data_IF_106283089734
#
_entry.id   IF_106283089734
#
_cell.length_a   1.000
_cell.length_b   1.000
_cell.length_c   1.000
_cell.angle_alpha   90.00
_cell.angle_beta   90.00
_cell.angle_gamma   90.00
#
_symmetry.space_group_name_H-M   'P 1'
#
loop_
_entity.id
_entity.type
_entity.pdbx_description
1 polymer ?
#
# COMPACT_ATOMS: atom_id res chain seq x y z
N UNK A 1 -7.62 -8.83 2.25
CA UNK A 1 -5.98 -8.10 2.79
C UNK A 1 -5.65 -9.18 3.90
N UNK A 2 -6.84 -8.72 4.55
CA UNK A 2 -6.76 -10.20 6.06
C UNK A 2 -6.66 -11.57 6.13
N UNK A 3 -7.26 -11.94 5.34
CA UNK A 3 -8.30 -13.29 4.42
C UNK A 3 -6.75 -13.43 4.17
N UNK A 4 -6.60 -13.15 3.21
CA UNK A 4 -5.36 -13.57 2.61
C UNK A 4 -3.41 -13.48 3.06
N UNK A 5 -4.00 -13.13 4.18
CA UNK A 5 -2.52 -13.10 4.92
C UNK A 5 -2.87 -14.15 5.81
N UNK A 6 -3.95 -15.61 5.91
CA UNK A 6 -3.64 -16.75 6.43
C UNK A 6 -3.00 -17.78 6.00
N UNK A 7 -2.64 -18.53 6.77
CA UNK A 7 -1.40 -19.67 6.37
C UNK A 7 -2.95 -20.71 5.12
N UNK A 8 -2.85 -20.91 4.16
CA UNK A 8 -3.23 -22.10 3.82
C UNK A 8 -2.29 -22.86 3.19
N UNK A 9 -2.97 -24.06 2.54
CA UNK A 9 -2.75 -24.77 1.56
C UNK A 9 -2.66 -24.16 0.13
N UNK A 10 -1.41 -24.57 -0.98
CA UNK A 10 -1.15 -24.18 -2.02
C UNK A 10 -2.20 -23.89 -2.95
N UNK A 11 -3.32 -25.10 -2.40
CA UNK A 11 -4.11 -25.39 -3.92
C UNK A 11 -5.52 -24.60 -3.36
N UNK A 12 -5.79 -23.64 -1.93
CA UNK A 12 -6.32 -22.39 -1.99
C UNK A 12 -6.19 -21.30 -2.76
N UNK A 13 -6.97 -21.04 -3.61
CA UNK A 13 -7.41 -18.89 -4.71
C UNK A 13 -7.87 -18.55 -3.33
N UNK A 14 -6.77 -17.78 -2.61
CA UNK A 14 -7.16 -16.35 -1.67
C UNK A 14 -8.11 -15.62 -2.58
N UNK A 15 -8.11 -15.23 -3.52
CA UNK A 15 -8.76 -14.39 -3.98
C UNK A 15 -10.43 -14.78 -4.14
N UNK A 16 -10.58 -16.18 -4.45
CA UNK A 16 -11.46 -16.75 -4.29
C UNK A 16 -12.58 -16.66 -2.84
N UNK A 17 -11.45 -17.09 -2.12
CA UNK A 17 -11.72 -17.74 -0.53
C UNK A 17 -12.57 -15.81 -0.12
N UNK A 18 -11.33 -15.02 -0.92
CA UNK A 18 -11.94 -12.73 -0.17
C UNK A 18 -13.28 -12.94 -1.07
N UNK A 19 -13.61 -13.63 -1.87
CA UNK A 19 -14.91 -13.16 -2.57
C UNK A 19 -14.40 -12.15 -3.39
N UNK A 20 -13.14 -11.82 -4.18
CA UNK A 20 -12.62 -10.97 -4.75
C UNK A 20 -12.41 -11.41 -6.46
N UNK A 21 -12.84 -10.33 -7.23
CA UNK A 21 -12.91 -10.36 -8.72
C UNK A 21 -11.72 -9.87 -9.53
N UNK A 22 -10.88 -11.22 -9.81
CA UNK A 22 -9.50 -10.98 -10.83
C UNK A 22 -10.01 -10.19 -12.03
N UNK A 23 -9.51 -9.06 -12.45
CA UNK A 23 -9.58 -8.74 -14.04
C UNK A 23 -8.51 -8.86 -14.58
N UNK A 24 -8.12 -8.86 -15.77
CA UNK A 24 -7.16 -8.67 -16.34
C UNK A 24 -5.80 -7.50 -16.24
N UNK A 25 -4.46 -7.64 -16.23
CA UNK A 25 -4.02 -6.44 -16.20
C UNK A 25 -3.72 -6.13 -17.67
N UNK A 26 -3.04 -4.79 -17.97
CA UNK A 26 -2.84 -4.21 -18.91
C UNK A 26 -1.20 -4.78 -19.53
N UNK A 27 -0.36 -4.21 -18.47
CA UNK A 27 1.08 -4.76 -18.88
C UNK A 27 1.72 -6.28 -18.58
N UNK A 28 0.95 -6.66 -17.56
CA UNK A 28 1.46 -7.75 -16.80
C UNK A 28 0.84 -9.19 -16.78
N UNK A 29 1.06 -10.26 -16.25
CA UNK A 29 -0.10 -11.25 -16.68
C UNK A 29 -1.10 -11.74 -15.09
N UNK A 30 0.13 -11.16 -14.23
CA UNK A 30 -0.98 -11.14 -12.93
C UNK A 30 -1.94 -10.26 -12.83
N UNK A 31 -3.31 -11.10 -12.54
CA UNK A 31 -4.61 -10.03 -12.57
C UNK A 31 -4.77 -9.20 -11.52
N UNK A 32 -5.22 -7.58 -11.87
CA UNK A 32 -5.55 -7.07 -10.87
C UNK A 32 -7.10 -7.27 -10.34
N UNK A 33 -7.50 -6.52 -8.60
CA UNK A 33 -8.42 -6.64 -7.94
C UNK A 33 -9.65 -5.55 -8.51
N UNK A 34 -10.58 -6.19 -9.02
CA UNK A 34 -11.75 -5.38 -9.47
C UNK A 34 -12.22 -4.37 -8.25
N UNK A 35 -12.20 -4.48 -7.16
CA UNK A 35 -12.77 -3.95 -6.02
C UNK A 35 -11.85 -3.14 -5.71
N UNK A 36 -10.90 -2.59 -6.35
CA UNK A 36 -9.60 -1.70 -5.84
C UNK A 36 -9.76 -0.62 -6.67
N UNK A 37 -9.22 0.70 -5.94
CA UNK A 37 -9.58 1.77 -7.17
C UNK A 37 -8.97 2.12 -7.51
N UNK A 38 -7.48 1.49 -7.01
CA UNK A 38 -6.16 1.88 -7.40
C UNK A 38 -5.83 0.49 -7.74
N UNK A 39 -4.44 0.32 -8.90
CA UNK A 39 -4.18 -0.66 -9.50
C UNK A 39 -2.43 -0.60 -9.40
N UNK A 40 -1.63 -1.36 -9.10
CA UNK A 40 -0.01 -0.60 -9.56
C UNK A 40 0.69 -1.83 -10.17
N UNK A 41 0.55 -1.74 -11.75
CA UNK A 41 1.66 -3.26 -12.20
C UNK A 41 3.08 -2.78 -12.30
N UNK A 42 3.69 -3.94 -11.47
CA UNK A 42 5.38 -4.51 -11.52
C UNK A 42 5.42 -5.37 -11.82
N UNK A 43 6.64 -5.07 -12.46
CA UNK A 43 7.93 -6.35 -12.81
C UNK A 43 8.61 -6.65 -11.82
N UNK A 44 9.07 -7.78 -11.60
CA UNK A 44 10.13 -8.41 -10.68
C UNK A 44 11.37 -7.86 -10.76
N UNK A 45 12.20 -7.10 -10.22
CA UNK A 45 13.61 -6.66 -10.08
C UNK A 45 14.44 -7.70 -9.42
N UNK A 46 14.44 -7.86 -8.06
CA UNK A 46 15.13 -8.24 -7.19
C UNK A 46 13.93 -9.31 -5.54
N UNK A 47 14.80 -10.31 -5.29
CA UNK A 47 14.26 -10.69 -4.31
C UNK A 47 15.27 -10.70 -3.34
N UNK A 48 14.59 -10.74 -1.99
CA UNK A 48 16.05 -11.30 -0.68
C UNK A 48 15.20 -11.76 0.37
N UNK A 49 15.70 -12.68 0.51
CA UNK A 49 15.29 -14.04 1.35
C UNK A 49 16.34 -13.43 2.70
N UNK A 50 15.67 -12.65 3.92
CA UNK A 50 16.03 -13.00 4.98
C UNK A 50 16.16 -13.69 6.13
N UNK A 51 17.35 -14.49 6.81
CA UNK A 51 16.43 -15.43 7.93
C UNK A 51 15.88 -15.19 8.87
N UNK A 52 15.36 -16.16 9.26
CA UNK A 52 14.71 -16.21 10.18
C UNK A 52 14.62 -16.33 11.78
N UNK A 53 15.02 -15.86 13.15
CA UNK A 53 15.87 -16.09 13.59
C UNK A 53 14.99 -16.94 14.77
N UNK A 54 13.83 -16.99 14.60
CA UNK A 54 12.62 -17.81 15.71
C UNK A 54 12.11 -18.94 14.34
N UNK A 55 12.35 -19.41 13.86
CA UNK A 55 12.09 -20.87 13.22
C UNK A 55 12.27 -21.16 11.49
N UNK A 56 11.93 -22.05 10.84
CA UNK A 56 12.05 -22.58 9.91
C UNK A 56 11.60 -22.10 8.89
N UNK A 57 10.87 -21.03 8.65
CA UNK A 57 10.37 -19.81 8.02
C UNK A 57 10.94 -19.15 7.43
N UNK A 58 11.08 -18.86 5.48
CA UNK A 58 11.89 -17.75 5.21
C UNK A 58 10.92 -16.46 5.41
N UNK A 59 11.25 -15.52 5.48
CA UNK A 59 10.66 -13.81 5.01
C UNK A 59 11.93 -13.14 3.75
N UNK A 60 10.64 -13.57 2.88
CA UNK A 60 11.41 -12.78 0.86
C UNK A 60 10.74 -11.37 1.22
N UNK A 61 11.67 -10.41 1.15
CA UNK A 61 11.56 -9.32 0.42
C UNK A 61 11.31 -9.07 -1.21
N UNK A 62 10.23 -8.35 -1.72
CA UNK A 62 10.36 -8.47 -3.14
C UNK A 62 10.19 -7.09 -3.16
N UNK A 63 11.40 -7.05 -4.53
CA UNK A 63 11.31 -5.40 -5.11
C UNK A 63 10.54 -5.25 -6.73
N UNK A 64 9.44 -4.79 -6.71
CA UNK A 64 9.19 -4.57 -7.96
C UNK A 64 9.68 -3.42 -8.88
N UNK A 65 10.19 -3.19 -9.59
CA UNK A 65 9.41 -1.90 -10.68
C UNK A 65 8.22 -1.68 -11.01
N UNK A 66 7.36 -0.16 -10.93
CA UNK A 66 6.24 0.12 -11.20
C UNK A 66 6.48 0.39 -13.02
N UNK A 67 5.49 -0.32 -13.98
CA UNK A 67 5.67 -0.02 -14.88
C UNK A 67 4.66 0.18 -15.53
N UNK A 68 2.75 0.80 -14.70
CA UNK A 68 1.69 1.24 -14.91
C UNK A 68 1.11 1.25 -13.52
N UNK A 69 0.26 2.53 -13.51
CA UNK A 69 -0.50 3.06 -12.65
C UNK A 69 -1.94 2.87 -12.80
N UNK A 70 -2.62 2.50 -12.49
CA UNK A 70 -4.37 2.46 -12.75
C UNK A 70 -5.56 3.41 -11.72
N UNK A 71 -5.61 4.28 -11.79
CA UNK A 71 -6.25 4.83 -10.80
C UNK A 71 -7.94 5.45 -11.37
N UNK A 72 -8.78 5.36 -10.55
CA UNK A 72 -10.38 5.59 -10.87
C UNK A 72 -10.34 6.62 -11.13
N UNK A 73 -11.24 7.29 -12.22
CA UNK A 73 -11.07 8.63 -12.32
C UNK A 73 -11.96 9.47 -11.46
N UNK A 74 -13.09 8.86 -10.66
CA UNK A 74 -13.91 9.80 -9.67
C UNK A 74 -12.80 10.05 -8.72
N UNK A 75 -11.41 9.47 -8.50
CA UNK A 75 -10.22 9.61 -7.17
C UNK A 75 -9.59 11.05 -7.32
N UNK A 76 -9.57 11.00 -8.69
CA UNK A 76 -8.32 12.12 -9.47
C UNK A 76 -9.14 13.72 -8.73
N UNK A 77 -8.45 14.60 -8.08
CA UNK A 77 -9.32 15.40 -8.07
C UNK A 77 -9.17 17.13 -9.37
N UNK A 78 -9.42 18.26 -9.14
CA UNK A 78 -9.44 18.92 -10.55
C UNK A 78 -8.10 19.54 -10.88
N UNK A 79 -6.90 19.27 -9.68
CA UNK A 79 -5.55 19.47 -9.62
C UNK A 79 -4.84 18.33 -10.11
N UNK A 80 -5.63 17.09 -10.43
CA UNK A 80 -4.65 16.17 -11.01
C UNK A 80 -4.31 15.30 -9.71
N UNK A 81 -4.85 15.32 -8.42
CA UNK A 81 -4.28 14.64 -7.15
C UNK A 81 -4.99 13.49 -7.05
N UNK A 82 -4.42 12.69 -5.86
CA UNK A 82 -5.64 11.79 -5.50
C UNK A 82 -6.15 12.09 -4.33
N UNK A 83 -7.47 12.43 -4.53
CA UNK A 83 -8.73 12.48 -3.15
C UNK A 83 -8.39 11.57 -1.88
N UNK A 84 -7.33 11.73 -0.77
CA UNK A 84 -7.49 10.81 0.08
C UNK A 84 -8.97 10.53 0.89
N UNK A 85 -9.26 11.40 0.94
CA UNK A 85 -10.48 11.65 1.64
C UNK A 85 -11.57 10.38 0.58
N UNK A 86 -11.30 10.47 -0.60
CA UNK A 86 -12.19 9.70 -1.35
C UNK A 86 -12.14 7.98 -1.22
N UNK A 87 -10.63 8.29 -0.74
CA UNK A 87 -9.86 6.80 -1.34
C UNK A 87 -10.51 5.58 -0.12
N UNK A 88 -10.13 6.77 1.40
CA UNK A 88 -10.54 5.65 2.63
C UNK A 88 -9.13 4.77 2.95
N UNK A 89 -7.77 5.04 2.53
CA UNK A 89 -7.04 4.05 2.82
C UNK A 89 -7.07 3.64 4.22
N UNK A 90 -6.67 2.32 4.33
CA UNK A 90 -6.82 1.69 5.68
C UNK A 90 -5.23 1.56 5.67
N UNK A 91 -5.34 1.89 6.99
CA UNK A 91 -3.38 1.60 7.69
C UNK A 91 -3.77 0.93 8.96
N UNK A 92 -2.54 -0.04 9.51
CA UNK A 92 -2.63 -0.94 10.48
C UNK A 92 -1.72 -0.21 11.27
N UNK A 93 -2.15 -0.40 12.16
CA UNK A 93 -1.65 0.61 13.51
C UNK A 93 -0.89 -0.82 14.56
N UNK A 94 -1.06 -1.67 15.00
CA UNK A 94 -0.38 -2.18 15.63
C UNK A 94 -1.11 -3.50 16.19
N UNK A 95 -0.94 -4.67 16.48
CA UNK A 95 -1.69 -5.70 16.93
C UNK A 95 -2.62 -6.14 15.87
N UNK A 96 -4.00 -5.64 16.24
CA UNK A 96 -4.94 -6.19 15.43
C UNK A 96 -5.69 -5.04 15.18
N UNK A 97 -5.14 -3.72 15.07
CA UNK A 97 -6.08 -2.83 14.97
C UNK A 97 -5.59 -2.38 13.86
N UNK A 98 -6.90 -1.61 13.04
CA UNK A 98 -6.63 -0.53 12.10
C UNK A 98 -7.36 0.61 12.03
N UNK A 99 -7.31 1.69 11.04
CA UNK A 99 -7.86 2.41 11.18
C UNK A 99 -8.24 3.14 9.71
N UNK A 100 -9.41 3.61 9.51
CA UNK A 100 -9.52 4.07 8.18
C UNK A 100 -8.94 5.58 7.90
N UNK A 101 -8.55 6.04 7.05
CA UNK A 101 -8.07 7.03 6.67
C UNK A 101 -9.39 8.53 5.90
N UNK A 102 -10.07 9.12 6.43
CA UNK A 102 -10.86 10.09 6.11
C UNK A 102 -10.59 11.26 5.74
N UNK A 103 -11.64 11.85 5.27
CA UNK A 103 -11.29 13.50 5.01
C UNK A 103 -10.84 14.36 5.92
N UNK A 104 -11.91 13.79 7.27
CA UNK A 104 -11.58 14.74 8.81
C UNK A 104 -9.88 14.22 9.78
N UNK A 105 -9.82 13.44 9.22
CA UNK A 105 -8.06 13.12 10.01
C UNK A 105 -7.03 13.14 8.62
N UNK A 106 -7.26 13.57 7.57
CA UNK A 106 -5.99 14.46 6.67
C UNK A 106 -5.71 15.59 7.04
N UNK A 107 -4.56 15.38 7.33
CA UNK A 107 -4.00 16.79 7.99
C UNK A 107 -2.74 17.71 6.71
N UNK A 108 -2.70 18.60 6.76
CA UNK A 108 -0.92 19.17 5.84
C UNK A 108 -0.40 19.39 6.67
N UNK A 109 0.70 18.38 6.57
CA UNK A 109 2.01 19.39 6.99
C UNK A 109 3.09 20.08 6.09
N UNK A 110 3.64 21.16 6.29
CA UNK A 110 4.62 21.48 4.96
C UNK A 110 6.15 21.24 5.66
N UNK A 111 6.74 21.22 4.49
CA UNK A 111 7.93 20.54 5.12
C UNK A 111 8.89 22.17 5.12
N UNK A 112 9.90 22.07 6.25
CA UNK A 112 10.58 23.02 6.35
C UNK A 112 11.12 22.89 5.51
N UNK A 113 11.79 24.86 5.39
CA UNK A 113 12.67 25.23 4.50
C UNK A 113 14.22 24.60 5.09
N UNK A 114 15.34 25.26 4.68
CA UNK A 114 16.43 24.86 5.43
C UNK A 114 16.16 25.62 6.93
N UNK A 115 16.70 24.48 7.92
CA UNK A 115 17.19 24.96 9.01
C UNK A 115 18.60 25.17 9.25
N UNK A 116 18.73 26.32 9.67
CA UNK A 116 20.14 26.42 10.36
C UNK A 116 20.68 26.04 11.59
N UNK A 117 21.07 25.67 12.64
CA UNK A 117 21.44 25.06 14.03
C UNK A 117 20.73 26.00 14.54
N UNK A 118 20.95 27.68 14.65
CA UNK A 118 20.10 27.90 15.86
C UNK A 118 18.74 28.37 15.31
N UNK A 119 17.69 28.04 14.36
CA UNK A 119 16.28 27.69 14.07
C UNK A 119 15.81 26.48 15.00
N UNK A 120 16.75 25.32 14.97
CA UNK A 120 16.71 24.07 15.81
C UNK A 120 16.36 23.99 17.56
N UNK A 121 16.95 25.09 18.00
CA UNK A 121 17.24 25.34 19.38
C UNK A 121 15.96 26.68 19.62
N UNK A 122 15.63 27.30 19.15
CA UNK A 122 14.34 28.46 19.03
C UNK A 122 12.79 27.65 19.32
N UNK A 123 12.91 26.93 18.29
CA UNK A 123 11.12 26.41 18.37
C UNK A 123 11.10 25.81 19.72
N UNK A 124 11.67 25.40 20.63
CA UNK A 124 11.19 24.79 22.15
C UNK A 124 10.81 25.89 23.00
N UNK A 125 10.05 27.15 22.25
CA UNK A 125 9.52 28.21 23.69
C UNK A 125 8.49 28.50 23.65
#
# INVERSE_FOLDING_TARGET
>A
MNLSSATTSKAVDELAAAELTPIPSTLVKAPRVAESPIHIECKLVHHLDLPNTTGNSKYTVIFGEVIGVHIADELINEEGRIDIGKLHPIARMGYQDYTEVTAETVFTLERPGFLSKDDLFTSQK
#
